data_IF_824696789842
#
_entry.id   IF_824696789842
#
_cell.length_a   1.000
_cell.length_b   1.000
_cell.length_c   1.000
_cell.angle_alpha   90.00
_cell.angle_beta   90.00
_cell.angle_gamma   90.00
#
_symmetry.space_group_name_H-M   'P 1'
#
loop_
_entity.id
_entity.type
_entity.pdbx_description
1 polymer ?
#
# COMPACT_ATOMS: atom_id res chain seq x y z
N UNK A 1 24.43 11.75 3.29
CA UNK A 1 23.26 12.17 3.15
C UNK A 1 22.30 11.20 3.32
N UNK A 2 21.52 11.98 4.16
CA UNK A 2 20.00 11.49 5.39
C UNK A 2 18.98 10.65 4.42
N UNK A 3 18.39 9.55 4.90
CA UNK A 3 17.28 9.62 5.46
C UNK A 3 16.05 9.45 4.75
N UNK A 4 16.46 9.42 3.07
CA UNK A 4 15.01 9.15 2.11
C UNK A 4 14.43 7.40 2.38
N UNK A 5 13.23 7.51 3.06
CA UNK A 5 12.57 5.96 2.66
C UNK A 5 12.29 5.63 1.24
N UNK A 6 12.19 4.37 1.35
CA UNK A 6 11.67 3.73 -0.17
C UNK A 6 10.77 4.84 -0.37
N UNK A 7 9.40 4.57 0.01
CA UNK A 7 8.37 5.45 -0.27
C UNK A 7 8.77 6.55 -0.87
N UNK A 8 9.69 7.63 0.27
CA UNK A 8 10.30 8.79 -0.28
C UNK A 8 10.80 8.86 -1.45
N UNK A 9 11.75 8.00 -1.76
CA UNK A 9 12.39 7.42 -3.01
C UNK A 9 11.03 6.96 -4.39
N UNK A 10 10.41 6.45 -3.81
CA UNK A 10 9.20 6.28 -5.20
C UNK A 10 8.24 7.23 -5.46
N UNK A 11 8.14 8.20 -4.13
CA UNK A 11 7.75 9.88 -4.81
C UNK A 11 8.13 10.47 -5.58
N UNK A 12 9.97 10.29 -5.08
CA UNK A 12 10.22 11.15 -6.36
C UNK A 12 10.75 10.81 -7.52
N UNK A 13 10.22 9.39 -7.40
CA UNK A 13 10.11 8.87 -9.11
C UNK A 13 9.30 8.91 -9.55
N UNK A 14 7.50 8.97 -8.89
CA UNK A 14 6.47 9.66 -9.64
C UNK A 14 6.38 10.97 -9.90
N UNK A 15 7.43 12.19 -8.97
CA UNK A 15 7.44 13.21 -9.97
C UNK A 15 8.16 13.42 -11.10
N UNK A 16 9.12 12.75 -11.78
CA UNK A 16 9.60 12.06 -12.44
C UNK A 16 8.80 11.42 -13.66
N UNK A 17 7.74 11.05 -13.39
CA UNK A 17 6.53 10.67 -14.37
C UNK A 17 7.16 9.10 -14.49
N UNK A 18 8.01 8.19 -13.45
CA UNK A 18 8.91 7.45 -13.39
C UNK A 18 7.37 6.11 -12.61
N UNK A 19 7.11 5.34 -13.80
CA UNK A 19 6.49 3.86 -13.33
C UNK A 19 7.43 2.95 -12.74
N UNK A 20 7.09 2.72 -11.48
CA UNK A 20 8.24 1.40 -11.10
C UNK A 20 7.13 0.99 -10.47
N UNK A 21 7.90 -0.66 -11.19
CA UNK A 21 6.93 -2.16 -10.69
C UNK A 21 7.61 -2.99 -10.12
N UNK A 22 7.66 -4.32 -9.77
CA UNK A 22 8.08 -5.36 -9.06
C UNK A 22 7.62 -6.81 -10.48
N UNK A 23 8.73 -7.51 -11.00
CA UNK A 23 8.43 -8.53 -11.98
C UNK A 23 9.34 -9.20 -10.80
N UNK A 24 8.67 -10.15 -10.19
CA UNK A 24 9.73 -11.17 -9.22
C UNK A 24 10.58 -10.38 -8.57
N UNK A 25 11.88 -10.83 -8.65
CA UNK A 25 13.11 -10.30 -8.28
C UNK A 25 13.53 -8.96 -9.42
N UNK A 26 13.20 -8.39 -10.18
CA UNK A 26 13.45 -7.28 -11.18
C UNK A 26 12.49 -6.36 -11.13
N UNK A 27 13.42 -5.04 -10.68
CA UNK A 27 12.72 -3.99 -10.30
C UNK A 27 12.26 -3.40 -11.99
N UNK A 28 11.02 -2.92 -12.19
CA UNK A 28 10.89 -2.70 -13.90
C UNK A 28 10.30 -0.87 -13.46
N UNK A 29 11.30 -0.30 -14.22
CA UNK A 29 11.46 1.69 -14.06
C UNK A 29 11.42 1.69 -15.67
N UNK A 30 10.19 2.25 -15.70
CA UNK A 30 9.63 3.12 -17.25
C UNK A 30 8.77 4.30 -17.18
N UNK A 31 9.79 5.43 -17.58
CA UNK A 31 8.70 6.23 -17.97
C UNK A 31 8.04 6.48 -19.02
N UNK A 32 6.75 7.07 -17.96
CA UNK A 32 5.06 6.82 -18.59
C UNK A 32 5.25 7.82 -19.43
N UNK A 33 5.59 8.79 -19.79
CA UNK A 33 5.45 10.32 -20.44
C UNK A 33 6.54 10.59 -21.38
N UNK A 34 6.98 10.48 -22.04
CA UNK A 34 8.19 10.95 -22.99
C UNK A 34 8.53 12.37 -22.28
N UNK A 35 9.35 12.40 -21.49
CA UNK A 35 9.93 14.03 -20.95
C UNK A 35 11.74 13.98 -20.21
N UNK A 36 12.32 14.67 -19.76
CA UNK A 36 13.56 14.98 -19.56
C UNK A 36 14.12 13.49 -19.19
N UNK A 37 15.48 12.90 -19.26
CA UNK A 37 15.72 11.58 -18.55
C UNK A 37 15.92 12.10 -17.15
N UNK A 38 15.27 10.85 -16.44
CA UNK A 38 15.41 11.02 -14.93
C UNK A 38 16.68 11.47 -14.35
N UNK A 39 17.21 12.33 -12.94
CA UNK A 39 18.08 12.21 -12.31
C UNK A 39 18.93 11.02 -12.19
N UNK A 40 20.46 10.91 -12.71
CA UNK A 40 21.28 9.85 -12.75
C UNK A 40 20.98 9.62 -11.22
N UNK A 41 21.07 10.27 -10.40
CA UNK A 41 21.82 9.91 -8.81
C UNK A 41 20.14 9.40 -8.13
N UNK A 42 18.89 9.59 -8.72
CA UNK A 42 17.86 8.77 -8.48
C UNK A 42 17.94 7.51 -8.82
N UNK A 43 18.39 7.28 -10.35
CA UNK A 43 18.45 6.07 -10.80
C UNK A 43 19.66 5.02 -9.84
N UNK A 44 21.16 5.83 -9.54
CA UNK A 44 21.85 4.90 -8.73
C UNK A 44 21.07 5.06 -7.57
N UNK A 45 20.32 5.49 -6.73
CA UNK A 45 19.37 4.86 -5.59
C UNK A 45 18.49 4.18 -5.50
N UNK A 46 18.52 4.09 -6.65
CA UNK A 46 17.06 2.84 -7.05
C UNK A 46 17.72 1.65 -7.25
N UNK A 47 18.75 1.60 -7.81
CA UNK A 47 19.79 0.47 -7.88
C UNK A 47 20.46 -0.24 -6.46
N UNK A 48 21.02 0.65 -5.40
CA UNK A 48 21.88 0.54 -4.14
C UNK A 48 20.42 -0.11 -3.76
N UNK A 49 19.30 0.56 -3.86
CA UNK A 49 18.62 0.31 -2.39
C UNK A 49 17.10 -0.83 -3.15
N UNK A 50 17.24 -1.65 -4.75
CA UNK A 50 17.05 -2.21 -5.27
C UNK A 50 16.20 -3.43 -4.35
N UNK A 51 16.50 -4.35 -3.13
CA UNK A 51 16.66 -5.26 -2.95
C UNK A 51 14.97 -4.34 -1.52
N UNK A 52 15.44 -2.97 -0.99
CA UNK A 52 14.38 -2.87 -0.13
C UNK A 52 12.94 -2.35 -0.72
N UNK A 53 13.41 -1.63 -1.93
CA UNK A 53 12.21 -1.71 -3.02
C UNK A 53 11.47 -2.16 -3.52
N UNK A 54 11.88 -3.68 -3.83
CA UNK A 54 11.29 -4.83 -3.92
C UNK A 54 10.18 -5.32 -3.11
N UNK A 55 11.22 -5.45 -1.83
CA UNK A 55 9.98 -5.39 -0.59
C UNK A 55 9.13 -4.83 -0.65
N UNK A 56 9.44 -3.49 -0.57
CA UNK A 56 8.00 -2.97 -0.26
C UNK A 56 6.88 -2.39 -1.39
N UNK A 57 7.19 -2.97 -2.31
CA UNK A 57 6.31 -2.33 -3.68
C UNK A 57 5.59 -4.28 -3.52
N UNK A 58 5.92 -5.19 -3.06
CA UNK A 58 5.57 -6.77 -3.35
C UNK A 58 4.74 -6.70 -1.82
N UNK A 59 5.11 -5.61 -0.72
CA UNK A 59 3.96 -5.38 0.29
C UNK A 59 3.24 -4.80 0.16
N UNK A 60 3.09 -3.81 -0.68
CA UNK A 60 2.09 -2.70 -0.93
C UNK A 60 0.63 -3.81 -2.45
N UNK A 61 1.50 -4.11 -3.11
CA UNK A 61 0.83 -5.40 -3.92
C UNK A 61 -0.30 -6.09 -2.95
N UNK A 62 0.35 -6.94 -2.16
CA UNK A 62 -0.25 -7.90 -1.16
C UNK A 62 -1.22 -6.95 -0.48
N UNK A 63 -0.64 -5.87 0.35
CA UNK A 63 -1.67 -5.39 1.17
C UNK A 63 -3.15 -4.18 0.20
N UNK A 64 -3.24 -3.89 -1.11
CA UNK A 64 -3.53 -3.43 -2.08
C UNK A 64 -4.75 -4.57 -1.98
N UNK A 65 -4.11 -6.20 -2.55
CA UNK A 65 -5.03 -7.33 -2.90
C UNK A 65 -6.03 -7.74 -1.50
N UNK A 66 -5.26 -7.97 -0.46
CA UNK A 66 -5.85 -7.67 0.92
C UNK A 66 -7.20 -7.40 1.42
N UNK A 67 -6.72 -5.49 0.74
CA UNK A 67 -8.00 -4.83 1.30
C UNK A 67 -9.02 -4.69 0.00
N UNK A 68 -8.75 -4.96 -0.96
CA UNK A 68 -9.67 -5.19 -1.91
C UNK A 68 -10.39 -6.22 -1.97
N UNK A 69 -10.09 -7.21 -1.39
CA UNK A 69 -10.31 -8.85 -0.87
C UNK A 69 -11.62 -8.45 0.22
N UNK A 70 -11.37 -7.58 1.31
CA UNK A 70 -12.50 -6.94 2.15
C UNK A 70 -13.18 -6.04 1.74
N UNK A 71 -12.82 -4.96 1.04
CA UNK A 71 -13.91 -4.27 0.60
C UNK A 71 -15.02 -4.79 -0.93
N UNK A 72 -14.63 -5.37 -1.30
CA UNK A 72 -15.55 -6.41 -2.46
C UNK A 72 -16.61 -7.46 -1.83
N UNK A 73 -16.10 -7.81 -0.45
CA UNK A 73 -17.01 -8.03 0.12
C UNK A 73 -17.61 -7.52 1.47
N UNK A 74 -17.46 -5.87 1.44
CA UNK A 74 -18.34 -4.85 1.41
C UNK A 74 -19.00 -3.76 0.91
N UNK A 75 -18.81 -3.79 -0.09
CA UNK A 75 -19.67 -2.62 -0.91
C UNK A 75 -20.75 -2.45 -0.92
N UNK A 76 -21.54 -3.58 -0.50
CA UNK A 76 -23.19 -2.99 -0.55
C UNK A 76 -23.80 -2.33 0.56
N UNK A 77 -22.44 -1.76 1.69
CA UNK A 77 -22.79 -0.64 2.46
C UNK A 77 -22.18 0.42 2.52
N UNK A 78 -23.28 1.03 2.25
CA UNK A 78 -22.90 2.96 2.08
C UNK A 78 -22.54 3.06 3.99
N UNK A 79 -23.24 2.30 4.98
CA UNK A 79 -23.50 3.29 6.28
C UNK A 79 -22.29 3.07 7.53
N UNK A 80 -21.30 1.95 6.64
CA UNK A 80 -20.12 1.79 7.75
C UNK A 80 -19.34 2.48 7.75
N UNK A 81 -18.88 3.73 6.74
CA UNK A 81 -17.67 4.60 7.07
C UNK A 81 -18.29 5.71 8.57
N UNK A 82 -19.66 5.71 8.53
CA UNK A 82 -19.98 6.53 9.82
C UNK A 82 -20.16 5.55 11.28
N UNK A 83 -19.70 4.31 11.51
CA UNK A 83 -19.92 3.65 12.56
C UNK A 83 -18.28 4.00 12.96
N UNK A 84 -18.27 4.20 13.71
CA UNK A 84 -17.17 4.74 15.12
C UNK A 84 -16.35 3.46 15.19
N UNK A 85 -17.03 2.38 15.38
CA UNK A 85 -16.42 1.15 15.62
C UNK A 85 -15.41 0.96 14.63
N UNK A 86 -16.34 0.91 13.09
CA UNK A 86 -15.68 0.71 11.14
C UNK A 86 -14.30 1.27 11.48
N UNK A 87 -14.41 3.43 11.98
CA UNK A 87 -13.36 3.77 11.77
C UNK A 87 -12.46 3.65 13.04
N UNK A 88 -12.07 3.19 13.93
CA UNK A 88 -11.04 2.31 14.59
C UNK A 88 -10.62 1.11 13.79
N UNK A 89 -11.27 0.48 13.77
CA UNK A 89 -10.72 -0.54 13.13
C UNK A 89 -10.06 -0.36 11.55
N UNK A 90 -10.12 0.76 10.86
CA UNK A 90 -9.45 0.96 9.46
C UNK A 90 -8.40 1.58 10.34
N UNK A 91 -8.23 2.44 11.02
CA UNK A 91 -7.10 2.96 11.60
C UNK A 91 -6.13 2.13 12.03
N UNK A 92 -6.29 1.03 12.71
CA UNK A 92 -5.47 0.11 13.23
C UNK A 92 -4.95 -0.87 12.26
N UNK A 93 -5.89 -1.29 10.83
CA UNK A 93 -5.31 -1.48 9.41
C UNK A 93 -4.57 -0.70 8.69
N UNK A 94 -4.90 0.55 8.84
CA UNK A 94 -3.76 1.51 8.69
C UNK A 94 -2.38 1.35 9.32
N UNK A 95 -2.54 1.67 10.62
CA UNK A 95 -1.72 1.17 11.49
C UNK A 95 0.01 0.21 11.40
N UNK A 96 -1.11 -1.14 11.07
CA UNK A 96 -0.66 -2.50 10.57
C UNK A 96 -0.07 -2.21 9.41
N UNK A 97 -0.76 -1.70 8.24
CA UNK A 97 0.04 -1.12 6.48
C UNK A 97 1.15 -0.43 7.02
N UNK A 98 1.15 0.57 7.36
CA UNK A 98 2.34 1.55 7.59
C UNK A 98 3.79 0.78 8.52
N UNK A 99 3.07 -0.03 9.25
CA UNK A 99 4.56 -0.77 10.01
C UNK A 99 4.58 -2.17 9.22
N UNK A 100 4.71 -2.04 7.83
CA UNK A 100 4.71 -3.52 7.06
C UNK A 100 4.37 -4.53 8.32
N UNK A 101 3.41 -4.46 8.75
CA UNK A 101 3.02 -5.88 9.53
C UNK A 101 1.97 -6.89 8.56
N UNK A 102 2.65 -7.63 7.87
CA UNK A 102 0.94 -8.90 7.70
C UNK A 102 0.30 -9.27 8.46
N UNK A 103 0.99 -9.74 9.30
CA UNK A 103 -0.22 -10.61 10.91
C UNK A 103 -1.22 -9.97 11.09
N UNK A 104 -0.63 -8.70 11.69
CA UNK A 104 -1.23 -7.33 12.36
C UNK A 104 -2.42 -6.69 10.99
N UNK A 105 -2.23 -6.29 9.89
CA UNK A 105 -2.87 -6.26 8.92
C UNK A 105 -3.88 -7.12 8.83
N UNK A 106 -3.46 -8.73 8.45
CA UNK A 106 -4.98 -10.07 8.40
C UNK A 106 -5.62 -9.67 9.20
N UNK A 107 -4.89 -9.66 10.69
CA UNK A 107 -5.91 -9.60 11.94
C UNK A 107 -7.30 -8.45 11.94
N UNK A 108 -7.09 -7.01 11.43
CA UNK A 108 -7.29 -5.71 11.47
C UNK A 108 -8.32 -5.77 10.42
N UNK A 109 -8.15 -6.55 9.23
CA UNK A 109 -8.84 -6.33 8.32
C UNK A 109 -10.04 -7.77 8.28
N UNK A 110 -10.02 -8.96 9.20
CA UNK A 110 -10.71 -9.74 9.81
C UNK A 110 -11.77 -8.82 10.62
N UNK A 111 -11.03 -8.36 11.63
CA UNK A 111 -12.20 -7.66 12.62
C UNK A 111 -12.76 -6.94 11.82
N UNK A 112 -12.39 -5.74 11.12
CA UNK A 112 -13.47 -5.04 9.67
C UNK A 112 -14.61 -5.95 9.61
N UNK A 113 -14.21 -6.90 8.42
CA UNK A 113 -15.24 -7.30 7.77
C UNK A 113 -16.17 -8.70 8.92
N UNK A 114 -15.87 -8.87 10.23
CA UNK A 114 -16.73 -9.40 11.46
C UNK A 114 -17.37 -8.55 11.83
N UNK A 115 -16.91 -7.08 12.55
CA UNK A 115 -17.74 -5.72 12.45
C UNK A 115 -19.13 -5.31 11.83
N UNK A 116 -18.38 -5.54 10.40
CA UNK A 116 -19.59 -5.53 9.32
C UNK A 116 -20.53 -6.45 9.44
N UNK A 117 -20.14 -7.99 9.69
CA UNK A 117 -21.05 -9.08 9.57
C UNK A 117 -21.76 -8.44 10.65
N UNK A 118 -21.65 -8.71 11.69
CA UNK A 118 -22.23 -8.11 13.09
C UNK A 118 -23.50 -6.84 12.90
N UNK A 119 -23.07 -5.89 12.38
CA UNK A 119 -23.66 -4.57 12.06
C UNK A 119 -25.35 -4.73 11.56
N UNK A 120 -25.33 -6.26 10.86
CA UNK A 120 -26.14 -6.86 9.62
C UNK A 120 -26.97 -7.06 10.52
N UNK A 121 -27.19 -7.65 11.87
CA UNK A 121 -27.49 -8.67 12.16
C UNK A 121 -28.30 -7.41 13.42
N UNK A 122 -28.37 -6.55 13.82
CA UNK A 122 -29.36 -5.82 14.66
C UNK A 122 -30.10 -4.91 14.15
N UNK A 123 -31.68 -5.36 14.21
CA UNK A 123 -32.55 -4.57 13.46
C UNK A 123 -32.97 -3.04 14.16
#
# INVERSE_FOLDING_TARGET
MDGMTVAGLLARCADWLLEVKADGDRLDIRQVVPCDPPPADLLEAMRERKAEVLAWLQWEDHATALWRAVFGRLCDRADLPADPQYQVLERVAEAAHRRHDRAALVDALLDLENHAKRTRVQP
#
